data_IF_520427416041
#
_entry.id   IF_520427416041
#
_cell.length_a   1.000
_cell.length_b   1.000
_cell.length_c   1.000
_cell.angle_alpha   90.00
_cell.angle_beta   90.00
_cell.angle_gamma   90.00
#
_symmetry.space_group_name_H-M   'P 1'
#
loop_
_entity.id
_entity.type
_entity.pdbx_description
1 polymer ?
#
# COMPACT_ATOMS: atom_id res chain seq x y z
N UNK A 1 11.12 6.35 23.85
CA UNK A 1 9.89 6.86 23.54
C UNK A 1 8.76 5.76 23.86
N UNK A 2 9.08 4.70 22.62
CA UNK A 2 8.31 4.11 22.31
C UNK A 2 7.90 3.01 23.90
N UNK A 3 9.17 2.57 24.04
CA UNK A 3 8.99 1.61 25.81
C UNK A 3 8.33 2.33 26.51
N UNK A 4 9.05 3.75 27.22
CA UNK A 4 8.42 4.64 28.09
C UNK A 4 6.85 4.76 27.90
N UNK A 5 6.45 4.64 26.76
CA UNK A 5 4.80 5.09 26.44
C UNK A 5 3.85 3.89 26.91
N UNK A 6 4.53 2.49 26.08
CA UNK A 6 3.96 1.51 26.71
C UNK A 6 4.33 1.14 28.20
N UNK A 7 5.55 1.64 29.41
CA UNK A 7 5.07 1.62 30.34
C UNK A 7 4.74 2.24 31.44
N UNK A 8 3.87 3.26 30.66
CA UNK A 8 2.53 3.91 31.68
C UNK A 8 1.67 2.82 31.59
N UNK A 9 0.95 1.77 30.68
CA UNK A 9 0.14 1.14 30.63
C UNK A 9 0.43 0.00 31.24
N UNK A 10 1.57 -0.55 30.76
CA UNK A 10 2.44 -2.24 31.55
C UNK A 10 3.64 -1.88 31.86
N UNK A 11 3.59 -1.46 33.36
CA UNK A 11 5.10 -1.06 33.78
C UNK A 11 6.24 -1.77 34.05
N UNK A 12 5.75 -3.55 33.70
CA UNK A 12 6.62 -4.78 33.65
C UNK A 12 6.89 -5.05 32.36
N UNK A 13 6.51 -4.20 31.25
CA UNK A 13 5.90 -4.96 29.82
C UNK A 13 7.70 -5.25 29.33
N UNK A 14 8.83 -4.86 29.59
CA UNK A 14 9.93 -5.48 29.06
C UNK A 14 10.32 -7.10 29.67
N UNK A 15 9.87 -7.09 31.02
CA UNK A 15 10.08 -8.38 31.73
C UNK A 15 9.30 -9.34 30.87
N UNK A 16 8.09 -9.00 30.61
CA UNK A 16 7.11 -10.09 29.46
C UNK A 16 7.31 -10.23 27.93
N UNK A 17 8.40 -9.70 27.82
CA UNK A 17 8.60 -9.29 26.60
C UNK A 17 9.45 -10.56 25.89
N UNK A 18 9.16 -11.60 25.04
CA UNK A 18 9.53 -12.62 24.66
C UNK A 18 10.31 -12.31 23.38
N UNK A 19 9.60 -11.52 22.73
CA UNK A 19 10.39 -10.82 21.22
C UNK A 19 10.20 -9.47 21.03
N UNK A 20 10.88 -8.91 20.69
CA UNK A 20 11.16 -7.35 20.32
C UNK A 20 11.75 -7.55 18.78
N UNK A 21 10.68 -6.49 17.82
CA UNK A 21 11.43 -6.85 16.42
C UNK A 21 11.77 -4.89 16.68
N UNK A 22 12.61 -4.44 16.20
CA UNK A 22 12.78 -2.82 15.71
C UNK A 22 12.09 -2.94 14.32
N UNK A 23 11.26 -1.58 14.18
CA UNK A 23 11.01 -1.55 12.25
C UNK A 23 11.05 0.28 12.18
N UNK A 24 11.95 0.03 11.36
CA UNK A 24 12.39 1.47 11.05
C UNK A 24 12.06 1.81 9.84
N UNK A 25 12.21 3.13 9.01
CA UNK A 25 11.96 3.51 7.78
C UNK A 25 12.99 2.25 6.95
N UNK A 26 14.52 2.30 7.63
CA UNK A 26 15.14 0.91 6.55
C UNK A 26 14.99 -0.05 6.66
N UNK A 27 13.94 -0.60 7.79
CA UNK A 27 13.44 -2.22 7.70
C UNK A 27 12.15 -1.88 6.68
N UNK A 28 11.28 -0.56 6.22
CA UNK A 28 10.58 -0.57 5.36
C UNK A 28 10.83 -0.49 3.80
N UNK A 29 11.97 0.44 3.78
CA UNK A 29 13.06 0.16 2.65
C UNK A 29 13.28 -1.12 2.11
N UNK A 30 13.91 -1.69 3.25
CA UNK A 30 14.24 -3.27 2.80
C UNK A 30 13.08 -4.10 2.19
N UNK A 31 12.43 -4.21 2.74
CA UNK A 31 11.37 -5.43 3.01
C UNK A 31 10.20 -4.77 1.90
N UNK A 32 10.00 -3.91 1.58
CA UNK A 32 8.86 -3.12 0.66
C UNK A 32 9.63 -2.18 -0.49
N UNK A 33 10.66 -2.33 -0.52
CA UNK A 33 11.64 -1.29 -1.89
C UNK A 33 10.44 -0.10 -1.72
N UNK A 34 10.40 0.81 -0.75
CA UNK A 34 10.00 2.30 -0.21
C UNK A 34 10.75 2.99 -0.15
N UNK A 35 10.58 4.08 -1.35
CA UNK A 35 11.60 5.19 -1.63
C UNK A 35 11.86 5.88 0.04
N UNK A 36 13.07 6.01 0.87
CA UNK A 36 13.05 6.70 1.98
C UNK A 36 12.43 5.31 2.94
N UNK A 37 12.24 4.26 2.84
CA UNK A 37 11.16 4.02 4.13
C UNK A 37 9.70 4.68 4.11
N UNK A 38 8.99 5.32 3.57
CA UNK A 38 8.07 5.90 3.57
C UNK A 38 6.73 5.24 3.60
N UNK A 39 5.82 5.66 4.40
CA UNK A 39 4.30 5.00 4.47
C UNK A 39 3.84 6.02 3.91
N UNK A 40 2.81 5.44 2.86
CA UNK A 40 2.20 5.98 1.84
C UNK A 40 2.68 6.88 0.22
N UNK A 41 2.06 7.65 0.09
CA UNK A 41 1.87 8.19 -1.43
C UNK A 41 3.49 9.15 -1.26
N UNK A 42 4.17 9.42 -2.57
CA UNK A 42 5.13 10.13 -2.75
C UNK A 42 4.48 11.71 -2.66
N UNK A 43 3.13 12.10 -2.77
CA UNK A 43 2.60 13.06 -2.84
C UNK A 43 2.44 14.04 -0.99
N UNK A 44 2.63 14.92 -0.69
CA UNK A 44 1.96 15.12 0.47
C UNK A 44 0.87 15.87 0.61
N UNK A 45 0.09 15.35 1.49
CA UNK A 45 -1.71 15.80 1.71
C UNK A 45 -1.81 16.88 1.03
N UNK A 46 -2.60 17.31 0.21
CA UNK A 46 -3.36 18.34 -0.31
C UNK A 46 -2.64 19.12 -1.60
N UNK A 47 -1.00 18.15 -1.69
CA UNK A 47 -0.44 18.70 -3.25
C UNK A 47 -0.87 18.24 -4.20
N UNK A 48 -2.06 17.56 -4.39
CA UNK A 48 -2.44 17.04 -5.54
C UNK A 48 -3.13 15.65 -5.36
N UNK A 49 -3.37 14.77 -6.77
CA UNK A 49 -3.93 13.42 -7.02
C UNK A 49 -3.08 12.52 -7.04
N UNK A 50 -2.66 11.22 -6.95
CA UNK A 50 -2.06 10.50 -6.80
C UNK A 50 -1.97 9.89 -9.15
N UNK A 51 -1.22 9.80 -9.90
CA UNK A 51 -1.38 9.27 -11.00
C UNK A 51 -2.03 7.91 -10.81
N UNK A 52 -2.86 7.53 -11.83
CA UNK A 52 -3.63 6.75 -12.47
C UNK A 52 -2.49 5.53 -12.96
N UNK A 53 -3.02 4.46 -13.44
CA UNK A 53 -2.39 3.33 -13.96
C UNK A 53 -1.80 3.18 -14.89
N UNK A 54 -2.17 4.17 -15.99
CA UNK A 54 -1.49 4.46 -17.26
C UNK A 54 -0.43 4.92 -17.56
N UNK A 55 0.83 4.30 -17.79
CA UNK A 55 2.02 4.60 -17.82
C UNK A 55 2.39 5.48 -19.89
N UNK A 56 3.52 6.02 -19.67
CA UNK A 56 3.39 6.61 -21.28
C UNK A 56 4.19 4.92 -21.36
N UNK A 57 5.30 4.36 -21.17
CA UNK A 57 5.41 2.94 -21.48
C UNK A 57 4.09 1.90 -22.23
N UNK A 58 4.22 1.46 -23.09
CA UNK A 58 3.26 0.65 -23.95
C UNK A 58 2.91 -0.76 -23.35
N UNK A 59 2.34 -1.33 -22.64
CA UNK A 59 2.42 -2.47 -22.10
C UNK A 59 2.28 -2.42 -20.90
N UNK A 60 2.78 -1.47 -19.77
CA UNK A 60 3.27 -1.15 -18.53
C UNK A 60 2.00 -0.34 -17.99
N UNK A 61 1.83 -0.89 -17.12
CA UNK A 61 0.51 -0.42 -15.79
C UNK A 61 1.34 -0.51 -14.70
N UNK A 62 0.51 0.60 -13.79
CA UNK A 62 1.48 0.70 -12.53
C UNK A 62 -0.35 0.66 -11.57
N UNK A 63 0.17 -0.14 -10.12
CA UNK A 63 -0.57 -0.35 -9.49
C UNK A 63 -0.61 -0.20 -8.09
N UNK A 64 -0.87 0.17 -6.60
CA UNK A 64 -0.28 -0.05 -5.82
C UNK A 64 -0.89 1.50 -4.82
N UNK A 65 -0.35 1.62 -3.70
CA UNK A 65 -0.38 2.52 -2.36
C UNK A 65 -0.04 4.09 -3.02
N UNK A 66 0.99 3.93 -3.96
CA UNK A 66 1.28 4.85 -4.83
C UNK A 66 1.30 5.59 -6.02
N UNK A 67 -0.13 4.44 -6.54
CA UNK A 67 -0.92 5.05 -7.63
C UNK A 67 -2.37 5.22 -7.01
N UNK A 68 -3.02 5.70 -7.86
CA UNK A 68 -4.41 6.04 -7.50
C UNK A 68 -5.49 4.80 -7.17
N UNK A 69 -6.27 4.52 -6.09
CA UNK A 69 -6.54 5.91 -5.07
C UNK A 69 -6.05 6.16 -3.81
N UNK A 70 -4.48 5.19 -3.71
CA UNK A 70 -3.83 5.66 -2.82
C UNK A 70 -3.49 4.63 -1.74
N UNK A 71 -3.20 4.95 -0.30
CA UNK A 71 -2.90 4.58 0.84
C UNK A 71 -3.92 3.64 1.31
N UNK A 72 -3.10 2.31 1.86
CA UNK A 72 -3.91 1.37 2.76
C UNK A 72 -4.54 0.69 2.01
N UNK A 73 -4.81 -1.04 2.72
CA UNK A 73 -5.44 -2.21 2.04
C UNK A 73 -6.24 -1.88 0.96
N UNK A 74 -7.28 -1.23 1.21
CA UNK A 74 -8.58 -1.50 0.18
C UNK A 74 -8.24 -0.29 -0.89
N UNK A 75 -7.39 0.73 -1.03
CA UNK A 75 -6.79 1.50 -2.23
C UNK A 75 -5.62 0.42 -3.00
N UNK A 76 -4.84 0.11 -1.79
CA UNK A 76 -3.98 -0.39 -3.03
C UNK A 76 -4.67 -1.56 -3.68
N UNK A 77 -5.50 -2.53 -2.90
CA UNK A 77 -6.17 -3.10 -3.56
C UNK A 77 -6.91 -2.76 -4.83
N UNK A 78 -7.73 -1.95 -4.53
CA UNK A 78 -8.51 -1.31 -5.98
C UNK A 78 -7.76 -0.71 -6.77
N UNK A 79 -6.88 -0.63 -6.37
CA UNK A 79 -5.89 0.31 -7.56
C UNK A 79 -5.31 -0.85 -8.38
N UNK A 80 -5.07 -1.96 -7.69
CA UNK A 80 -4.51 -3.07 -8.61
C UNK A 80 -5.68 -3.68 -9.61
N UNK A 81 -7.30 -4.02 -8.99
CA UNK A 81 -8.36 -4.17 -9.86
C UNK A 81 -8.58 -2.97 -11.22
N UNK A 82 -8.00 -1.91 -10.87
CA UNK A 82 -8.44 -0.74 -12.12
C UNK A 82 -7.08 -1.30 -13.15
N UNK A 83 -5.74 -1.71 -12.03
CA UNK A 83 -4.83 -2.05 -13.28
C UNK A 83 -4.87 -3.00 -14.19
N UNK A 84 -5.45 -3.95 -13.46
CA UNK A 84 -6.27 -5.31 -14.29
C UNK A 84 -7.44 -5.00 -14.87
N UNK A 85 -8.00 -4.06 -15.17
CA UNK A 85 -9.12 -3.53 -16.06
C UNK A 85 -8.90 -2.71 -17.00
N UNK A 86 -7.38 -2.33 -16.94
CA UNK A 86 -6.87 -1.30 -18.03
C UNK A 86 -6.12 -2.39 -18.78
N UNK A 87 -5.95 -3.81 -18.58
CA UNK A 87 -5.16 -4.33 -19.76
C UNK A 87 -6.23 -5.73 -20.56
N UNK A 88 -7.56 -5.88 -19.94
CA UNK A 88 -8.49 -6.45 -20.49
C UNK A 88 -9.17 -5.47 -21.24
N UNK A 89 -10.34 -5.59 -22.38
CA UNK A 89 -11.18 -4.45 -22.63
C UNK A 89 -12.26 -4.64 -21.44
N UNK A 90 -13.11 -3.60 -21.90
CA UNK A 90 -14.24 -3.75 -21.14
C UNK A 90 -15.40 -4.84 -20.85
N UNK A 91 -15.57 -5.37 -22.14
CA UNK A 91 -16.34 -6.56 -22.42
C UNK A 91 -15.88 -7.57 -21.79
N UNK A 92 -14.86 -7.53 -21.94
CA UNK A 92 -14.14 -8.94 -21.29
C UNK A 92 -13.90 -8.66 -19.77
N UNK A 93 -14.16 -7.83 -19.19
CA UNK A 93 -14.25 -7.71 -17.88
C UNK A 93 -15.71 -7.96 -17.62
N UNK A 94 -16.92 -7.35 -18.11
CA UNK A 94 -17.89 -7.70 -18.07
C UNK A 94 -18.24 -9.77 -17.76
N UNK A 95 -18.06 -9.91 -19.33
CA UNK A 95 -17.91 -11.21 -19.16
C UNK A 95 -17.06 -12.17 -17.87
N UNK A 96 -16.48 -11.64 -17.26
CA UNK A 96 -15.41 -12.24 -16.20
C UNK A 96 -16.36 -11.89 -14.91
N UNK A 97 -16.88 -10.93 -14.93
CA UNK A 97 -18.28 -10.41 -13.66
C UNK A 97 -18.99 -11.38 -14.13
N UNK A 98 -19.64 -11.58 -14.90
CA UNK A 98 -20.69 -12.66 -14.82
C UNK A 98 -20.61 -14.68 -14.72
N UNK A 99 -19.18 -14.40 -14.97
CA UNK A 99 -18.40 -16.04 -14.61
C UNK A 99 -18.44 -15.89 -13.02
N UNK A 100 -18.32 -14.98 -12.64
CA UNK A 100 -17.57 -15.38 -11.07
C UNK A 100 -18.88 -14.80 -10.14
N UNK A 101 -19.98 -14.42 -10.43
CA UNK A 101 -21.76 -14.37 -9.87
C UNK A 101 -21.33 -12.98 -9.32
N UNK A 102 -20.67 -12.16 -9.60
CA UNK A 102 -20.89 -10.87 -8.76
C UNK A 102 -21.62 -9.62 -9.88
#
# INVERSE_FOLDING_TARGET
VLWQAIEKQIPDVRNRTLVSLVGTPLTHARFLRRDRGTYGPFLRAGEGMLSGQKTCVKGLWCCGDSTFPGIGMPAAAASGMIAANNVVGFLDHMKMLDKIRL
#
